data_IF_007956805577
#
_entry.id   IF_007956805577
#
_cell.length_a   1.000
_cell.length_b   1.000
_cell.length_c   1.000
_cell.angle_alpha   90.00
_cell.angle_beta   90.00
_cell.angle_gamma   90.00
#
_symmetry.space_group_name_H-M   'P 1'
#
loop_
_entity.id
_entity.type
_entity.pdbx_description
1 polymer ?
#
# COMPACT_ATOMS: atom_id res chain seq x y z
N UNK A 1 22.72 6.28 -20.18
CA UNK A 1 21.59 6.63 -18.81
C UNK A 1 22.50 6.91 -17.57
N UNK A 2 21.88 7.96 -16.91
CA UNK A 2 22.79 8.13 -15.71
C UNK A 2 22.27 6.83 -14.57
N UNK A 3 22.94 6.86 -13.57
CA UNK A 3 22.86 5.86 -12.80
C UNK A 3 21.85 6.28 -11.96
N UNK A 4 19.95 5.83 -12.07
CA UNK A 4 19.34 5.65 -11.19
C UNK A 4 19.37 5.70 -9.66
N UNK A 5 19.82 4.98 -9.32
CA UNK A 5 20.37 4.12 -8.20
C UNK A 5 21.10 5.31 -7.34
N UNK A 6 22.06 6.01 -8.25
CA UNK A 6 23.24 6.73 -7.75
C UNK A 6 22.38 8.18 -7.59
N UNK A 7 21.38 8.54 -8.30
CA UNK A 7 20.41 9.77 -7.92
C UNK A 7 20.04 9.63 -7.14
N UNK A 8 19.17 8.60 -6.64
CA UNK A 8 18.00 8.38 -5.32
C UNK A 8 19.16 7.91 -3.91
N UNK A 9 20.21 7.61 -4.46
CA UNK A 9 21.04 7.63 -3.43
C UNK A 9 21.61 9.07 -2.74
N UNK A 10 22.37 9.56 -3.89
CA UNK A 10 22.75 10.95 -3.44
C UNK A 10 21.79 11.99 -3.05
N UNK A 11 20.14 11.57 -3.13
CA UNK A 11 19.38 12.43 -2.57
C UNK A 11 19.03 12.24 -1.39
N UNK A 12 18.93 10.89 -1.26
CA UNK A 12 18.64 10.31 0.58
C UNK A 12 19.98 10.61 1.36
N UNK A 13 21.25 10.47 0.48
CA UNK A 13 22.33 11.15 1.61
C UNK A 13 22.99 12.88 1.56
N UNK A 14 21.41 13.17 1.21
CA UNK A 14 21.53 14.74 1.30
C UNK A 14 22.59 15.69 0.10
N UNK A 15 22.95 15.14 -0.69
CA UNK A 15 23.98 15.56 -1.99
C UNK A 15 22.91 16.22 -2.26
N UNK A 16 23.99 17.35 -3.12
CA UNK A 16 23.43 18.47 -3.96
C UNK A 16 23.57 17.72 -5.13
N UNK A 17 22.00 17.74 -5.81
CA UNK A 17 21.95 17.33 -7.36
C UNK A 17 20.58 16.87 -8.20
N UNK A 18 20.64 16.69 -9.26
CA UNK A 18 19.12 16.67 -9.87
C UNK A 18 18.27 15.64 -8.72
N UNK A 19 16.83 16.22 -8.88
CA UNK A 19 15.90 15.58 -8.08
C UNK A 19 15.60 14.39 -8.35
N UNK A 20 14.95 13.29 -8.42
CA UNK A 20 14.39 12.00 -8.52
C UNK A 20 13.40 11.64 -8.76
N UNK A 21 13.07 11.20 -9.78
CA UNK A 21 11.20 11.02 -9.96
C UNK A 21 10.77 9.37 -9.53
N UNK A 22 10.11 9.33 -8.79
CA UNK A 22 9.03 8.26 -8.93
C UNK A 22 7.84 8.84 -9.14
N UNK A 23 7.32 7.50 -9.96
CA UNK A 23 5.60 7.34 -10.50
C UNK A 23 5.60 6.34 -10.99
N UNK A 24 4.91 5.38 -9.49
CA UNK A 24 4.33 4.05 -9.71
C UNK A 24 5.32 3.32 -8.98
N UNK A 25 6.33 3.21 -8.30
CA UNK A 25 6.62 2.46 -7.43
C UNK A 25 6.09 2.04 -6.29
N UNK A 26 5.18 2.40 -5.85
CA UNK A 26 3.96 2.33 -4.60
C UNK A 26 2.38 2.68 -5.05
N UNK A 27 1.57 2.07 -3.89
CA UNK A 27 0.64 2.42 -4.02
C UNK A 27 0.19 4.27 -3.84
N UNK A 28 1.08 4.70 -2.90
CA UNK A 28 0.96 5.93 -2.97
C UNK A 28 1.74 6.92 -3.59
N UNK A 29 2.20 6.91 -4.59
CA UNK A 29 2.98 7.41 -5.55
C UNK A 29 2.81 7.04 -7.09
N UNK A 30 1.53 6.15 -7.30
CA UNK A 30 0.89 5.75 -8.34
C UNK A 30 0.30 7.18 -9.19
N UNK A 31 -0.17 6.97 -10.05
CA UNK A 31 -1.07 7.33 -11.16
C UNK A 31 -2.77 7.37 -11.55
N UNK A 32 -3.60 8.04 -11.48
CA UNK A 32 -4.93 7.58 -12.04
C UNK A 32 -4.53 6.55 -13.28
N UNK A 33 -5.62 5.57 -13.51
CA UNK A 33 -5.64 5.04 -14.38
C UNK A 33 -6.05 5.72 -15.76
N UNK A 34 -6.68 6.88 -15.76
CA UNK A 34 -7.15 7.79 -16.73
C UNK A 34 -6.10 8.41 -17.14
N UNK A 35 -5.40 9.53 -16.08
CA UNK A 35 -3.69 9.99 -16.15
C UNK A 35 -2.87 9.58 -16.82
N UNK A 36 -2.48 8.16 -16.60
CA UNK A 36 -1.52 7.18 -17.13
C UNK A 36 -1.62 7.26 -19.04
N UNK A 37 -3.04 7.09 -19.20
CA UNK A 37 -3.83 6.98 -20.71
C UNK A 37 -3.31 8.27 -21.17
N UNK A 38 -3.65 9.67 -21.14
CA UNK A 38 -3.40 10.84 -21.14
C UNK A 38 -2.12 11.39 -21.29
N UNK A 39 -0.99 10.69 -20.19
CA UNK A 39 0.20 10.95 -20.32
C UNK A 39 0.70 10.25 -21.91
N UNK A 40 0.15 8.83 -21.93
CA UNK A 40 0.43 8.04 -23.38
C UNK A 40 0.42 9.38 -24.43
N UNK A 41 -0.63 9.98 -24.67
CA UNK A 41 -1.10 10.66 -25.70
C UNK A 41 -0.42 11.93 -25.32
N UNK A 42 0.19 12.85 -24.62
CA UNK A 42 1.17 13.86 -24.29
C UNK A 42 2.65 13.13 -24.63
N UNK A 43 2.87 12.41 -24.20
CA UNK A 43 4.31 12.05 -25.52
C UNK A 43 4.07 11.58 -26.23
N UNK A 44 2.74 11.18 -27.14
CA UNK A 44 2.91 10.84 -28.40
C UNK A 44 3.77 9.59 -28.64
N UNK A 45 3.09 8.42 -27.40
CA UNK A 45 3.25 6.68 -26.90
C UNK A 45 2.22 6.35 -27.81
N UNK A 46 2.34 4.95 -28.11
CA UNK A 46 1.00 3.95 -28.71
C UNK A 46 -0.08 3.52 -27.53
N UNK A 47 -0.95 4.16 -28.43
CA UNK A 47 -2.15 4.03 -27.24
C UNK A 47 -2.51 2.76 -27.21
N UNK A 48 -2.88 2.21 -26.23
CA UNK A 48 -3.31 0.94 -25.44
C UNK A 48 -3.96 0.64 -24.48
N UNK A 49 -4.89 -0.29 -23.86
CA UNK A 49 -5.22 -0.15 -22.61
C UNK A 49 -4.35 -0.02 -21.59
N UNK A 50 -4.50 0.67 -20.81
CA UNK A 50 -3.68 0.72 -19.28
C UNK A 50 -4.26 0.03 -18.59
N UNK A 51 -3.28 -1.02 -17.61
CA UNK A 51 -3.37 -1.97 -17.01
C UNK A 51 -3.28 -1.16 -15.69
N UNK A 52 -4.66 -1.42 -15.06
CA UNK A 52 -5.30 -0.93 -13.43
C UNK A 52 -4.82 -2.23 -12.20
N UNK A 53 -3.45 -1.69 -12.00
CA UNK A 53 -2.75 -2.59 -10.77
C UNK A 53 -2.81 -2.64 -9.78
N UNK A 54 -3.72 -1.39 -9.06
CA UNK A 54 -4.18 -1.01 -7.67
C UNK A 54 -5.68 -0.76 -8.27
N UNK A 55 -6.53 -1.82 -7.90
CA UNK A 55 -8.22 -1.35 -7.96
C UNK A 55 -8.74 0.18 -7.11
N UNK A 56 -8.09 -0.05 -5.92
CA UNK A 56 -8.88 0.77 -5.21
C UNK A 56 -8.85 2.00 -5.30
N UNK A 57 -7.70 2.78 -5.58
CA UNK A 57 -7.48 4.02 -6.28
C UNK A 57 -7.42 4.29 -7.73
N UNK A 58 -7.66 2.92 -7.95
CA UNK A 58 -7.54 3.05 -10.01
C UNK A 58 -6.40 3.64 -10.29
N UNK A 59 -5.29 2.66 -9.78
CA UNK A 59 -3.94 3.10 -10.52
C UNK A 59 -3.57 2.27 -11.37
N UNK A 60 -2.88 3.44 -12.37
CA UNK A 60 -2.68 2.87 -13.92
C UNK A 60 -1.18 2.32 -13.75
N UNK A 61 -0.81 1.39 -14.75
CA UNK A 61 0.84 0.73 -14.22
C UNK A 61 1.42 1.56 -15.26
N UNK A 62 1.96 2.20 -15.49
CA UNK A 62 3.23 3.07 -16.32
C UNK A 62 3.86 2.22 -16.89
N UNK A 63 4.33 1.57 -17.97
CA UNK A 63 4.87 0.71 -18.90
C UNK A 63 6.17 1.72 -18.95
N UNK A 64 7.03 0.90 -19.68
CA UNK A 64 8.67 1.36 -19.56
C UNK A 64 8.87 2.44 -20.36
N UNK A 65 8.34 2.46 -21.66
CA UNK A 65 8.09 3.40 -22.88
C UNK A 65 7.98 5.18 -22.32
N UNK A 66 6.81 4.87 -21.20
CA UNK A 66 6.15 5.79 -20.67
C UNK A 66 7.02 5.96 -19.28
N UNK A 67 7.39 5.12 -18.43
CA UNK A 67 8.96 5.47 -17.63
C UNK A 67 9.91 6.21 -18.24
N UNK A 68 10.52 6.09 -19.17
CA UNK A 68 11.12 6.51 -19.96
C UNK A 68 10.95 7.97 -20.28
N UNK A 69 10.04 8.28 -20.89
CA UNK A 69 9.43 9.39 -21.09
C UNK A 69 8.99 10.47 -19.88
N UNK A 70 9.27 9.88 -18.89
CA UNK A 70 8.33 10.58 -17.99
C UNK A 70 9.81 10.94 -16.69
N UNK A 71 10.85 10.24 -17.01
CA UNK A 71 12.82 9.96 -16.34
C UNK A 71 12.49 9.51 -15.15
N UNK A 72 11.35 8.16 -14.83
CA UNK A 72 11.54 8.00 -14.30
C UNK A 72 12.50 6.95 -13.27
N UNK A 73 12.93 7.42 -12.01
CA UNK A 73 14.24 6.95 -11.44
C UNK A 73 14.05 5.18 -10.49
N UNK A 74 12.68 5.27 -10.39
CA UNK A 74 12.08 4.12 -9.21
C UNK A 74 11.59 3.03 -9.89
N UNK A 75 11.35 1.80 -9.49
CA UNK A 75 11.12 0.70 -10.02
C UNK A 75 10.26 -0.09 -8.45
N UNK A 76 9.17 -0.45 -8.76
CA UNK A 76 8.16 -0.48 -7.97
C UNK A 76 8.34 -2.34 -7.39
N UNK A 77 8.31 -2.81 -6.44
CA UNK A 77 7.95 -4.41 -5.85
C UNK A 77 6.22 -3.97 -5.32
N UNK A 78 5.73 -5.52 -5.84
CA UNK A 78 4.42 -5.13 -5.31
C UNK A 78 3.85 -6.94 -4.50
N UNK A 79 2.97 -6.93 -3.65
CA UNK A 79 2.71 -8.30 -3.64
C UNK A 79 2.22 -8.83 -4.65
N UNK A 80 1.87 -9.84 -4.79
CA UNK A 80 1.34 -10.65 -6.04
C UNK A 80 -0.41 -10.55 -6.03
N UNK A 81 -1.03 -10.28 -4.83
CA UNK A 81 -2.43 -10.02 -4.44
C UNK A 81 -2.73 -8.64 -4.10
N UNK A 82 -4.05 -7.83 -4.98
CA UNK A 82 -4.79 -6.52 -4.71
C UNK A 82 -5.11 -6.58 -3.12
N UNK A 83 -5.52 -5.27 -2.89
CA UNK A 83 -5.67 -4.54 -1.86
C UNK A 83 -7.39 -5.38 -1.73
N UNK A 84 -8.32 -6.39 -3.05
CA UNK A 84 -9.36 -6.95 -2.38
C UNK A 84 -9.23 -8.22 -2.91
N UNK A 85 -7.73 -8.53 -2.48
CA UNK A 85 -7.10 -10.32 -2.47
C UNK A 85 -6.96 -11.12 -3.29
N UNK A 86 -7.32 -10.29 -4.66
CA UNK A 86 -7.07 -11.22 -5.95
C UNK A 86 -6.12 -11.31 -6.46
N UNK A 87 -5.69 -12.04 -7.20
CA UNK A 87 -4.29 -11.86 -8.01
C UNK A 87 -4.27 -11.03 -9.08
N UNK A 88 -2.84 -10.07 -9.67
CA UNK A 88 -2.64 -9.30 -10.18
C UNK A 88 -2.25 -9.34 -11.00
N UNK A 89 -3.03 -10.44 -11.72
CA UNK A 89 -2.41 -11.09 -13.14
C UNK A 89 -3.57 -11.24 -14.25
N UNK A 90 -3.29 -12.03 -15.04
CA UNK A 90 -4.44 -12.77 -16.05
C UNK A 90 -5.57 -11.77 -17.05
N UNK A 91 -4.60 -10.50 -17.23
CA UNK A 91 -5.23 -9.45 -17.50
C UNK A 91 -7.04 -9.45 -18.24
N UNK A 92 -8.02 -8.60 -18.12
CA UNK A 92 -8.91 -8.96 -18.99
C UNK A 92 -9.47 -7.21 -19.46
N UNK A 93 -9.99 -7.25 -20.63
CA UNK A 93 -10.79 -5.54 -20.86
C UNK A 93 -11.66 -5.31 -20.03
N UNK A 94 -11.86 -4.16 -19.51
CA UNK A 94 -12.56 -3.61 -18.85
C UNK A 94 -13.12 -2.04 -19.43
N UNK A 95 -14.41 -1.99 -19.69
CA UNK A 95 -14.31 -0.02 -20.28
C UNK A 95 -15.01 1.02 -18.89
N UNK A 96 -13.64 1.76 -18.43
CA UNK A 96 -13.93 2.58 -17.49
C UNK A 96 -14.07 3.65 -17.75
N UNK A 97 -16.03 4.17 -17.57
CA UNK A 97 -16.58 5.43 -18.02
C UNK A 97 -16.39 5.89 -19.50
N UNK A 98 -16.15 4.65 -20.16
CA UNK A 98 -15.56 5.12 -21.66
C UNK A 98 -14.39 4.88 -22.05
N UNK A 99 -13.67 4.68 -21.04
CA UNK A 99 -12.18 4.80 -21.04
C UNK A 99 -11.80 3.08 -21.06
N UNK A 100 -11.09 2.53 -22.05
CA UNK A 100 -10.92 1.06 -22.05
C UNK A 100 -9.70 0.86 -21.20
N UNK A 101 -9.66 -0.03 -20.59
CA UNK A 101 -8.63 -0.66 -19.57
C UNK A 101 -8.28 -2.27 -19.85
N UNK A 102 -7.18 -2.53 -18.67
CA UNK A 102 -6.96 -3.61 -18.90
C UNK A 102 -7.09 -4.20 -16.96
N UNK A 103 -7.98 -4.76 -16.50
CA UNK A 103 -8.12 -5.13 -14.93
C UNK A 103 -7.68 -6.80 -14.58
N UNK A 104 -7.34 -6.94 -13.53
CA UNK A 104 -6.96 -8.38 -13.29
C UNK A 104 -7.90 -9.41 -14.04
N UNK A 105 -7.85 -10.26 -13.98
CA UNK A 105 -8.40 -11.68 -14.54
C UNK A 105 -9.98 -11.75 -13.51
N UNK A 106 -9.43 -11.56 -11.95
CA UNK A 106 -10.34 -11.79 -10.94
C UNK A 106 -10.71 -10.44 -10.14
N UNK A 107 -10.61 -9.16 -11.70
CA UNK A 107 -11.25 -7.82 -11.31
C UNK A 107 -13.18 -8.30 -11.62
N UNK A 108 -13.84 -9.07 -10.58
CA UNK A 108 -15.19 -9.44 -11.02
C UNK A 108 -16.26 -8.62 -10.26
N UNK A 109 -16.73 -8.04 -10.86
CA UNK A 109 -17.70 -6.79 -10.83
C UNK A 109 -19.06 -7.00 -11.32
N UNK A 110 -19.95 -6.46 -10.40
CA UNK A 110 -21.60 -6.39 -10.97
C UNK A 110 -21.96 -5.00 -10.66
N UNK A 111 -23.32 -4.55 -10.92
CA UNK A 111 -23.73 -3.22 -11.36
C UNK A 111 -25.24 -3.04 -10.08
N UNK A 112 -25.17 -2.45 -9.18
CA UNK A 112 -26.49 -2.11 -8.31
C UNK A 112 -27.42 -1.37 -8.77
N UNK A 113 -28.25 -1.05 -8.07
CA UNK A 113 -29.80 -0.64 -8.33
C UNK A 113 -29.33 1.19 -8.72
N UNK A 114 -28.58 1.61 -7.99
CA UNK A 114 -27.93 2.63 -8.38
C UNK A 114 -26.98 3.16 -9.24
N UNK A 115 -26.66 1.90 -9.81
CA UNK A 115 -25.70 1.95 -11.49
C UNK A 115 -24.27 2.08 -10.79
N UNK A 116 -24.22 1.86 -9.50
CA UNK A 116 -22.60 1.74 -9.19
C UNK A 116 -22.32 0.18 -9.24
N UNK A 117 -20.36 0.48 -9.31
CA UNK A 117 -20.18 -0.97 -9.51
C UNK A 117 -19.24 -1.01 -8.61
N UNK A 118 -19.71 -2.46 -7.93
CA UNK A 118 -19.56 -3.13 -6.57
C UNK A 118 -18.50 -4.05 -7.21
N UNK A 119 -17.27 -4.46 -6.00
CA UNK A 119 -16.36 -5.51 -6.07
C UNK A 119 -16.01 -6.32 -5.11
N UNK A 120 -15.81 -7.30 -5.21
CA UNK A 120 -15.79 -8.75 -4.71
C UNK A 120 -14.19 -9.03 -4.21
N UNK A 121 -14.31 -9.30 -2.73
CA UNK A 121 -13.13 -9.75 -1.97
C UNK A 121 -12.87 -11.04 -2.72
N UNK A 122 -11.75 -11.22 -3.18
CA UNK A 122 -10.86 -12.12 -3.76
C UNK A 122 -11.29 -12.92 -5.04
N UNK A 123 -12.78 -11.66 -5.83
CA UNK A 123 -12.93 -12.16 -6.74
C UNK A 123 -14.50 -12.95 -6.76
N UNK A 124 -15.20 -13.09 -5.69
CA UNK A 124 -15.74 -13.81 -5.13
C UNK A 124 -17.05 -13.36 -5.43
N UNK A 125 -17.83 -13.62 -6.35
CA UNK A 125 -19.49 -13.43 -6.14
C UNK A 125 -20.03 -13.71 -5.34
N UNK A 126 -20.06 -15.20 -4.81
CA UNK A 126 -20.44 -15.27 -3.90
C UNK A 126 -20.35 -15.00 -2.28
N UNK A 127 -19.59 -13.77 -2.22
CA UNK A 127 -19.76 -13.12 -1.17
C UNK A 127 -20.25 -11.50 -1.20
N UNK A 128 -20.51 -11.41 -0.19
CA UNK A 128 -20.78 -9.44 0.01
C UNK A 128 -19.70 -8.69 -0.96
N UNK A 129 -20.16 -7.90 -1.71
CA UNK A 129 -19.22 -6.76 -1.99
C UNK A 129 -18.12 -6.12 -1.03
N UNK A 130 -17.13 -5.68 -0.75
CA UNK A 130 -16.31 -5.18 -0.48
C UNK A 130 -15.81 -3.68 -0.79
N UNK A 131 -16.10 -3.57 -1.97
CA UNK A 131 -16.11 -2.27 -2.43
C UNK A 131 -16.92 -1.29 -3.57
N UNK A 132 -17.02 -0.42 -3.56
CA UNK A 132 -18.23 0.42 -4.25
C UNK A 132 -17.43 1.61 -5.08
N UNK A 133 -17.66 1.55 -6.37
CA UNK A 133 -17.18 2.77 -7.04
C UNK A 133 -18.67 3.28 -7.59
N UNK A 134 -18.86 4.67 -6.92
CA UNK A 134 -20.63 5.31 -7.64
C UNK A 134 -21.04 5.64 -8.82
N UNK A 135 -21.89 5.45 -9.34
CA UNK A 135 -22.03 5.60 -10.79
C UNK A 135 -21.39 6.73 -11.17
N UNK A 136 -20.46 6.74 -12.06
CA UNK A 136 -19.68 8.02 -13.04
C UNK A 136 -18.13 8.44 -11.92
N UNK A 137 -17.90 7.86 -10.77
CA UNK A 137 -17.07 8.38 -10.17
C UNK A 137 -15.79 6.94 -10.50
N UNK A 138 -14.80 8.12 -10.06
CA UNK A 138 -13.24 7.54 -10.36
C UNK A 138 -12.45 6.05 -9.51
N UNK A 139 -12.80 6.02 -8.41
CA UNK A 139 -12.37 5.42 -7.24
C UNK A 139 -13.33 4.31 -6.91
N UNK A 140 -12.74 3.42 -6.03
CA UNK A 140 -13.87 2.62 -5.00
C UNK A 140 -13.37 2.88 -3.58
N UNK A 141 -14.38 3.03 -3.06
CA UNK A 141 -14.79 3.15 -1.67
C UNK A 141 -15.04 1.69 -0.99
N UNK A 142 -14.00 1.39 0.09
CA UNK A 142 -14.14 0.50 0.98
C UNK A 142 -15.70 0.08 1.75
N UNK A 143 -16.69 -0.76 1.14
CA UNK A 143 -17.77 -1.25 1.96
C UNK A 143 -17.32 -1.91 3.39
N UNK A 144 -17.45 -1.05 4.49
CA UNK A 144 -17.51 -1.21 6.00
C UNK A 144 -18.30 -2.66 6.03
N UNK A 145 -17.65 -3.47 6.51
CA UNK A 145 -18.26 -4.85 7.04
C UNK A 145 -18.22 -5.31 8.61
N UNK A 146 -18.26 -5.28 9.62
CA UNK A 146 -18.30 -5.80 10.98
C UNK A 146 -19.12 -6.22 11.39
N UNK A 147 -19.12 -7.20 10.73
CA UNK A 147 -20.53 -8.53 11.70
C UNK A 147 -20.36 -8.59 12.62
N UNK A 148 -18.60 -8.55 13.08
CA UNK A 148 -18.13 -9.73 14.34
C UNK A 148 -17.49 -8.98 15.20
N UNK A 149 -18.76 -7.95 15.48
CA UNK A 149 -17.51 -6.70 16.63
C UNK A 149 -18.66 -6.40 17.99
N UNK A 150 -18.16 -6.95 18.89
CA UNK A 150 -18.80 -6.86 20.25
C UNK A 150 -17.16 -5.84 21.55
N UNK A 151 -17.80 -4.97 21.27
CA UNK A 151 -17.03 -3.55 22.05
C UNK A 151 -16.78 -4.11 23.82
N UNK A 152 -17.39 -4.88 24.26
CA UNK A 152 -17.48 -5.33 24.96
C UNK A 152 -16.55 -6.68 25.50
N UNK A 153 -16.63 -7.38 24.58
CA UNK A 153 -15.45 -9.00 24.03
C UNK A 153 -15.16 -8.72 22.87
N UNK A 154 -13.74 -7.98 22.79
CA UNK A 154 -12.97 -8.02 21.77
C UNK A 154 -11.82 -8.79 21.87
N UNK A 155 -11.13 -9.53 20.69
CA UNK A 155 -9.97 -10.17 20.48
C UNK A 155 -9.12 -9.63 19.16
N UNK A 156 -7.90 -9.78 19.96
CA UNK A 156 -6.67 -8.92 19.07
C UNK A 156 -6.64 -10.18 18.20
N UNK A 157 -6.91 -11.37 18.64
CA UNK A 157 -6.55 -12.08 16.78
C UNK A 157 -7.46 -11.77 15.82
N UNK A 158 -8.91 -11.67 16.02
CA UNK A 158 -9.76 -11.03 15.00
C UNK A 158 -9.39 -9.72 14.43
N UNK A 159 -8.73 -8.59 15.04
CA UNK A 159 -7.66 -7.82 13.85
C UNK A 159 -6.75 -8.20 13.42
N UNK A 160 -6.12 -9.41 13.94
CA UNK A 160 -5.06 -9.72 13.15
C UNK A 160 -4.77 -10.86 11.87
N UNK A 161 -5.87 -11.32 11.65
CA UNK A 161 -6.25 -12.51 10.63
C UNK A 161 -5.25 -12.05 9.48
N UNK A 162 -5.41 -10.56 8.94
CA UNK A 162 -4.64 -10.61 7.40
C UNK A 162 -2.82 -10.59 7.42
N UNK A 163 -2.41 -10.58 9.46
CA UNK A 163 -1.13 -10.28 9.38
C UNK A 163 -0.64 -12.00 10.34
N UNK A 164 -0.13 -12.95 8.74
CA UNK A 164 0.14 -14.12 9.08
C UNK A 164 1.53 -14.47 8.68
N UNK A 165 2.19 -15.43 8.92
CA UNK A 165 3.17 -15.27 8.37
C UNK A 165 3.39 -15.95 7.21
N UNK A 166 4.75 -15.04 6.27
CA UNK A 166 4.90 -14.90 5.10
C UNK A 166 4.98 -16.66 4.43
N UNK A 167 4.24 -17.16 3.42
CA UNK A 167 4.11 -18.13 3.05
C UNK A 167 5.34 -18.58 1.73
N UNK A 168 5.85 -19.95 1.71
CA UNK A 168 7.47 -19.98 0.91
C UNK A 168 6.59 -19.41 -0.62
N UNK A 169 5.58 -19.79 -0.82
CA UNK A 169 4.72 -19.23 -2.00
C UNK A 169 4.94 -17.62 -2.67
N UNK A 170 4.78 -17.09 -1.52
CA UNK A 170 4.51 -15.49 -1.78
C UNK A 170 6.28 -15.03 -1.05
N UNK A 171 7.29 -15.81 -1.11
CA UNK A 171 8.46 -14.92 -0.94
C UNK A 171 9.37 -15.60 -1.97
N UNK A 172 8.96 -16.81 -2.82
CA UNK A 172 9.52 -16.94 -4.12
C UNK A 172 9.01 -15.85 -5.12
N UNK A 173 7.58 -15.51 -5.36
CA UNK A 173 7.41 -14.11 -5.88
C UNK A 173 7.76 -12.93 -5.82
N UNK A 174 8.36 -12.56 -4.59
CA UNK A 174 8.91 -11.26 -4.02
C UNK A 174 10.51 -11.57 -4.60
N UNK A 175 10.67 -13.03 -4.40
CA UNK A 175 12.63 -12.92 -5.09
C UNK A 175 12.15 -12.80 -6.51
N UNK A 176 11.36 -13.51 -7.04
CA UNK A 176 11.01 -12.94 -8.97
C UNK A 176 11.11 -11.25 -8.76
N UNK A 177 9.96 -11.02 -8.10
CA UNK A 177 9.77 -9.44 -7.99
C UNK A 177 11.11 -8.64 -8.32
N UNK A 178 11.45 -8.94 -7.56
CA UNK A 178 12.65 -8.08 -6.64
C UNK A 178 13.96 -8.52 -7.50
N UNK A 179 14.47 -9.27 -8.35
CA UNK A 179 14.76 -9.71 -9.53
C UNK A 179 14.56 -8.79 -10.95
N UNK A 180 13.53 -8.69 -11.13
CA UNK A 180 12.76 -7.96 -12.21
C UNK A 180 13.00 -6.51 -11.77
N UNK A 181 12.63 -6.07 -10.54
CA UNK A 181 12.66 -4.76 -10.33
C UNK A 181 14.20 -4.37 -10.33
N UNK A 182 14.65 -4.72 -9.86
CA UNK A 182 16.65 -5.10 -10.04
C UNK A 182 17.34 -4.62 -11.17
N UNK A 183 16.87 -5.71 -11.93
CA UNK A 183 17.38 -6.23 -13.64
C UNK A 183 17.14 -4.58 -14.23
N UNK A 184 15.85 -3.62 -14.10
CA UNK A 184 16.07 -2.68 -14.98
C UNK A 184 16.87 -1.23 -14.75
N UNK A 185 17.93 -1.86 -13.27
CA UNK A 185 18.43 -0.40 -13.35
C UNK A 185 18.12 0.73 -12.60
N UNK A 186 16.91 0.77 -12.45
CA UNK A 186 16.35 1.42 -11.46
C UNK A 186 16.74 1.66 -9.77
N UNK A 187 16.92 2.24 -9.19
CA UNK A 187 16.48 2.49 -7.35
C UNK A 187 15.26 1.49 -7.35
N UNK A 188 15.00 0.76 -6.26
CA UNK A 188 14.32 -0.54 -6.01
C UNK A 188 13.41 -0.01 -4.82
N UNK A 189 12.20 0.10 -4.75
CA UNK A 189 11.39 0.78 -3.84
C UNK A 189 10.22 -0.63 -3.40
N UNK A 190 10.23 -1.36 -2.62
CA UNK A 190 9.32 -2.59 -2.41
C UNK A 190 8.30 -2.16 -1.38
N UNK A 191 6.98 -2.85 -1.50
CA UNK A 191 5.64 -2.16 -0.82
C UNK A 191 5.76 -4.20 -0.47
N UNK A 192 6.10 -4.28 0.49
CA UNK A 192 5.82 -5.99 0.96
C UNK A 192 4.74 -5.95 2.24
N UNK A 193 4.17 -5.03 2.58
CA UNK A 193 2.60 -4.73 3.84
C UNK A 193 3.28 -5.54 4.96
N UNK A 194 1.65 -5.20 5.42
CA UNK A 194 2.27 -6.09 6.75
C UNK A 194 2.84 -4.79 8.09
N UNK A 195 2.74 -3.93 8.29
CA UNK A 195 3.64 -2.87 8.76
C UNK A 195 3.06 -1.58 8.78
N UNK A 196 1.93 -0.98 8.30
CA UNK A 196 0.97 0.05 8.16
C UNK A 196 0.50 0.09 9.26
N UNK A 197 0.73 0.24 10.59
CA UNK A 197 -0.39 -0.39 11.99
C UNK A 197 -1.00 1.17 11.47
N UNK A 198 -2.60 0.43 11.46
CA UNK A 198 -4.12 1.22 12.11
C UNK A 198 -4.12 1.95 10.47
N UNK A 199 -3.43 1.91 9.38
CA UNK A 199 -3.68 2.29 8.27
C UNK A 199 -5.39 1.76 8.22
N UNK A 200 -6.70 3.03 7.75
CA UNK A 200 -7.65 3.05 7.21
C UNK A 200 -7.96 2.82 6.42
N UNK A 201 -7.02 2.85 5.23
CA UNK A 201 -7.30 2.07 3.85
C UNK A 201 -7.45 0.12 4.14
N UNK A 202 -6.71 0.22 5.05
CA UNK A 202 -6.75 -0.94 5.51
C UNK A 202 -7.58 -1.82 6.43
N UNK A 203 -8.16 -1.00 7.43
CA UNK A 203 -8.59 -1.36 8.64
C UNK A 203 -9.77 -2.28 7.80
N UNK A 204 -11.14 -1.74 7.18
CA UNK A 204 -12.11 -2.48 6.42
C UNK A 204 -11.89 -3.41 5.84
N UNK A 205 -10.93 -4.09 5.84
CA UNK A 205 -10.48 -5.89 5.27
C UNK A 205 -10.96 -6.11 3.94
N UNK A 206 -11.22 -4.92 3.00
CA UNK A 206 -11.90 -5.32 1.03
C UNK A 206 -11.31 -7.07 0.90
N UNK A 207 -9.98 -7.30 0.74
CA UNK A 207 -9.61 -8.55 0.89
C UNK A 207 -10.28 -9.45 1.17
N UNK A 208 -10.75 -9.57 2.39
CA UNK A 208 -11.53 -10.34 3.42
C UNK A 208 -13.13 -10.76 3.15
N UNK A 209 -13.59 -12.06 3.03
CA UNK A 209 -14.75 -12.19 2.70
C UNK A 209 -15.79 -12.25 3.95
N UNK A 210 -15.01 -12.14 5.11
CA UNK A 210 -16.58 -11.99 6.31
C UNK A 210 -15.01 -11.22 7.31
N UNK A 211 -14.69 -10.23 7.41
CA UNK A 211 -13.63 -9.40 8.14
C UNK A 211 -14.36 -9.62 9.67
N UNK A 212 -13.73 -9.65 10.84
CA UNK A 212 -13.44 -9.55 12.09
C UNK A 212 -13.25 -8.80 12.63
N UNK A 213 -13.08 -8.31 13.98
CA UNK A 213 -12.62 -7.09 15.09
C UNK A 213 -13.26 -5.74 14.47
N UNK A 214 -12.13 -4.76 14.52
CA UNK A 214 -12.62 -3.31 14.18
C UNK A 214 -12.58 -3.36 13.06
N UNK A 215 -13.54 -3.13 11.98
CA UNK A 215 -13.03 -2.93 10.75
C UNK A 215 -14.11 -1.30 10.06
N UNK A 216 -14.83 -0.76 10.98
CA UNK A 216 -15.06 0.33 11.23
C UNK A 216 -14.32 1.25 11.33
N UNK A 217 -14.34 2.45 10.41
CA UNK A 217 -12.84 3.22 10.04
C UNK A 217 -13.59 4.33 11.51
N UNK A 218 -14.29 4.69 11.72
CA UNK A 218 -14.82 5.39 13.15
C UNK A 218 -14.79 5.33 13.97
N UNK A 219 -15.27 3.50 14.45
CA UNK A 219 -14.37 2.97 15.43
C UNK A 219 -13.13 2.67 15.60
N UNK A 220 -12.61 2.76 14.21
CA UNK A 220 -11.14 2.53 14.63
C UNK A 220 -10.55 3.53 15.63
N UNK A 221 -11.05 4.93 14.78
CA UNK A 221 -10.17 5.95 15.54
C UNK A 221 -10.85 5.93 17.07
N UNK A 222 -12.46 5.75 17.62
CA UNK A 222 -12.94 5.75 18.48
C UNK A 222 -11.55 5.13 19.53
N UNK A 223 -11.42 3.77 19.02
CA UNK A 223 -10.73 2.54 19.76
C UNK A 223 -8.78 3.41 20.21
N UNK A 224 -8.69 4.29 19.15
CA UNK A 224 -7.24 5.08 19.46
C UNK A 224 -7.37 5.78 21.06
N UNK A 225 -8.09 5.75 21.64
CA UNK A 225 -9.12 6.81 22.35
C UNK A 225 -9.31 5.98 23.55
N UNK A 226 -10.22 5.24 23.47
CA UNK A 226 -10.98 4.40 24.69
C UNK A 226 -10.39 3.06 24.82
N UNK A 227 -9.97 2.43 24.00
CA UNK A 227 -9.38 0.94 23.93
C UNK A 227 -7.69 1.00 23.89
N UNK A 228 -7.09 1.86 24.27
CA UNK A 228 -5.49 1.82 24.00
C UNK A 228 -4.68 0.50 24.32
N UNK A 229 -5.31 -0.30 25.43
CA UNK A 229 -4.56 -1.59 26.01
C UNK A 229 -4.94 -2.88 24.78
N UNK A 230 -5.76 -2.69 24.49
CA UNK A 230 -6.15 -3.46 22.94
C UNK A 230 -5.63 -3.17 21.67
N UNK A 231 -5.58 -1.57 21.26
CA UNK A 231 -4.92 -1.05 20.29
C UNK A 231 -3.38 -1.44 20.81
N UNK A 232 -2.39 -1.58 21.21
CA UNK A 232 -1.05 -1.79 21.76
C UNK A 232 -1.17 -3.15 21.40
N UNK A 233 -2.31 -3.71 21.91
CA UNK A 233 -2.19 -6.22 21.97
C UNK A 233 -2.19 -6.02 20.44
N UNK A 234 -2.87 -5.55 19.24
CA UNK A 234 -2.93 -5.44 18.12
C UNK A 234 -1.85 -5.09 17.58
N UNK A 235 -1.21 -3.87 17.59
CA UNK A 235 0.35 -3.37 17.05
C UNK A 235 1.28 -4.50 17.56
N UNK A 236 1.59 -4.79 18.82
CA UNK A 236 2.40 -5.70 19.16
C UNK A 236 2.63 -7.06 18.36
N UNK A 237 1.22 -7.61 18.29
CA UNK A 237 1.37 -8.89 17.06
C UNK A 237 1.24 -8.26 16.02
N UNK A 238 0.97 -7.64 15.21
CA UNK A 238 1.12 -7.24 13.52
C UNK A 238 2.52 -6.74 13.88
N UNK A 239 3.66 -6.03 14.60
CA UNK A 239 4.53 -5.94 14.63
C UNK A 239 5.55 -7.11 14.82
N UNK A 240 5.65 -8.07 15.73
CA UNK A 240 6.02 -9.28 15.34
C UNK A 240 5.97 -9.76 14.78
N UNK A 241 4.94 -9.75 13.86
CA UNK A 241 4.60 -11.06 12.68
C UNK A 241 5.14 -9.97 10.69
N UNK A 242 5.53 -9.10 11.20
CA UNK A 242 6.13 -7.67 10.38
C UNK A 242 7.32 -7.87 10.24
N UNK A 243 8.12 -7.82 11.99
CA UNK A 243 9.40 -8.15 11.59
C UNK A 243 9.95 -9.82 11.25
N UNK A 244 8.88 -10.68 11.23
CA UNK A 244 9.58 -12.00 11.54
C UNK A 244 9.29 -12.52 9.86
N UNK A 245 8.55 -11.46 9.26
CA UNK A 245 8.09 -11.45 7.47
C UNK A 245 9.59 -10.89 6.83
N UNK A 246 9.36 -9.53 7.54
CA UNK A 246 10.44 -8.89 7.19
C UNK A 246 12.14 -9.56 7.33
N UNK A 247 12.35 -10.17 8.25
CA UNK A 247 13.55 -11.19 8.18
C UNK A 247 13.76 -12.02 7.42
N UNK A 248 12.57 -13.25 7.10
CA UNK A 248 12.32 -14.19 5.91
C UNK A 248 12.71 -13.53 3.89
N UNK A 249 11.87 -12.45 3.91
CA UNK A 249 11.88 -11.76 2.84
C UNK A 249 13.16 -11.54 2.84
N UNK A 250 14.22 -10.72 3.71
CA UNK A 250 15.78 -10.08 3.58
C UNK A 250 16.31 -11.65 2.97
N UNK A 251 16.23 -12.42 3.90
CA UNK A 251 17.05 -13.61 2.96
C UNK A 251 17.18 -14.11 1.64
N UNK A 252 15.40 -13.57 1.10
CA UNK A 252 15.39 -13.48 -0.42
C UNK A 252 15.85 -12.44 -1.03
N UNK A 253 15.61 -11.18 -0.79
CA UNK A 253 15.41 -10.03 -1.83
C UNK A 253 16.85 -9.50 -1.62
N UNK A 254 17.39 -9.52 -0.05
CA UNK A 254 18.86 -9.48 -0.11
C UNK A 254 19.12 -7.62 -0.31
N UNK A 255 20.02 -7.10 -0.79
CA UNK A 255 20.55 -5.74 -1.28
C UNK A 255 19.99 -5.59 -2.66
N UNK A 256 19.43 -6.09 -3.56
CA UNK A 256 18.17 -5.71 -4.83
C UNK A 256 17.48 -4.71 -4.07
N UNK A 257 16.64 -4.41 -3.20
CA UNK A 257 15.77 -3.68 -2.70
C UNK A 257 16.82 -1.87 -2.11
N UNK A 258 16.29 -0.97 -2.02
CA UNK A 258 16.92 0.19 -1.81
C UNK A 258 15.92 1.09 -0.53
N UNK A 259 14.78 0.80 -1.44
CA UNK A 259 13.85 1.23 0.01
C UNK A 259 12.80 0.11 0.41
N UNK A 260 11.81 -0.11 1.53
CA UNK A 260 10.99 -0.18 1.54
C UNK A 260 9.99 0.66 2.21
N UNK A 261 8.41 0.33 1.63
CA UNK A 261 7.37 1.46 2.31
C UNK A 261 6.76 0.67 3.55
N UNK A 262 7.43 1.21 4.65
CA UNK A 262 7.12 0.37 5.76
C UNK A 262 5.23 1.20 6.44
N UNK A 263 5.38 2.05 6.05
CA UNK A 263 4.01 3.06 6.32
C UNK A 263 3.43 3.79 5.37
N UNK A 264 1.68 3.47 5.42
CA UNK A 264 0.72 3.87 4.75
C UNK A 264 0.07 4.73 5.66
N UNK A 265 0.03 4.72 7.05
CA UNK A 265 -0.90 5.36 7.61
C UNK A 265 -0.84 6.54 8.28
N UNK A 266 -1.98 7.13 7.66
CA UNK A 266 -2.25 8.83 7.43
C UNK A 266 -2.53 9.62 9.04
N UNK A 267 -1.82 10.36 9.01
CA UNK A 267 -2.13 11.37 10.29
C UNK A 267 -2.63 12.66 10.17
N UNK A 268 -2.36 13.45 9.02
CA UNK A 268 -3.09 14.78 8.68
C UNK A 268 -4.28 14.40 7.64
N UNK A 269 -4.73 15.73 8.06
CA UNK A 269 -6.09 16.00 7.11
C UNK A 269 -5.60 17.34 6.32
N UNK A 270 -6.45 17.65 5.34
CA UNK A 270 -6.26 18.68 5.08
C UNK A 270 -5.81 19.96 5.63
N UNK A 271 -6.36 19.81 6.34
CA UNK A 271 -6.17 21.66 7.45
C UNK A 271 -5.64 21.43 8.76
N UNK A 272 -5.32 19.68 9.43
CA UNK A 272 -5.00 19.34 10.85
C UNK A 272 -4.96 18.15 10.63
N UNK A 273 -4.58 17.14 11.87
CA UNK A 273 -3.83 15.97 12.34
C UNK A 273 -5.75 15.23 12.81
N UNK A 274 -5.01 13.79 12.37
CA UNK A 274 -5.94 12.36 13.26
C UNK A 274 -6.26 12.34 14.80
N UNK A 275 -5.12 12.90 14.89
CA UNK A 275 -4.22 12.53 16.91
C UNK A 275 -3.47 13.82 17.21
N UNK A 276 -3.79 13.57 18.59
CA UNK A 276 -2.40 14.35 18.93
C UNK A 276 -1.17 13.76 18.99
N UNK A 277 -0.19 14.28 19.02
CA UNK A 277 1.60 14.11 18.90
C UNK A 277 1.41 13.07 20.02
N UNK A 278 0.96 13.66 21.46
CA UNK A 278 1.13 12.87 22.37
C UNK A 278 -0.24 11.32 22.15
N UNK A 279 -0.45 10.96 21.14
CA UNK A 279 -1.34 9.75 21.12
C UNK A 279 -0.44 9.07 19.92
N UNK A 280 0.59 9.64 18.77
CA UNK A 280 0.91 8.98 17.89
C UNK A 280 2.37 8.49 18.91
N UNK A 281 2.88 9.26 19.45
CA UNK A 281 4.49 9.16 20.57
C UNK A 281 4.06 7.48 21.69
N UNK A 282 2.57 7.91 21.66
CA UNK A 282 2.11 6.40 22.82
C UNK A 282 1.84 5.72 22.05
N UNK A 283 1.50 5.19 20.99
CA UNK A 283 0.48 4.40 20.19
C UNK A 283 1.56 3.54 19.35
N UNK A 284 2.06 4.75 18.08
CA UNK A 284 2.51 4.04 16.80
C UNK A 284 4.23 4.35 16.96
N UNK A 285 4.93 5.38 17.71
CA UNK A 285 6.05 5.15 17.63
C UNK A 285 6.91 4.36 18.59
N UNK A 286 6.70 3.45 19.01
CA UNK A 286 7.31 2.23 19.77
C UNK A 286 7.30 1.58 18.96
N UNK A 287 6.35 1.06 18.15
CA UNK A 287 6.48 -0.31 17.35
C UNK A 287 6.92 0.11 15.84
N UNK A 288 6.47 1.15 15.53
CA UNK A 288 7.49 2.21 14.07
C UNK A 288 9.33 1.99 14.05
N UNK A 289 9.56 2.55 15.79
CA UNK A 289 10.91 2.28 15.79
C UNK A 289 11.39 0.26 15.95
N UNK A 290 10.99 -0.08 16.71
CA UNK A 290 10.58 -1.19 16.37
C UNK A 290 11.38 -1.81 15.03
N UNK A 291 10.55 -1.36 14.21
CA UNK A 291 10.50 -2.03 12.88
C UNK A 291 11.37 -1.21 11.88
N UNK A 292 11.97 -0.10 12.01
CA UNK A 292 12.81 0.12 11.85
C UNK A 292 14.27 0.47 12.09
N UNK A 293 14.75 -0.05 13.42
CA UNK A 293 15.94 -0.46 14.21
C UNK A 293 16.15 -1.77 13.99
N UNK A 294 15.06 -3.17 13.70
CA UNK A 294 15.22 -3.95 12.91
C UNK A 294 16.03 -3.85 11.60
N UNK A 295 15.24 -3.01 10.61
CA UNK A 295 15.57 -3.06 8.91
C UNK A 295 16.94 -2.34 9.44
N UNK A 296 17.56 -0.86 9.75
CA UNK A 296 18.55 -0.76 9.97
C UNK A 296 19.61 -1.81 10.25
N UNK A 297 19.75 -2.64 11.29
CA UNK A 297 20.27 -3.25 11.84
C UNK A 297 20.55 -4.67 10.53
N UNK A 298 19.75 -4.96 10.34
CA UNK A 298 19.99 -6.26 9.54
C UNK A 298 19.89 -6.02 8.05
N UNK A 299 19.16 -4.98 7.76
CA UNK A 299 19.99 -4.59 6.23
C UNK A 299 20.10 -3.10 5.54
N UNK A 300 20.50 -3.05 4.52
CA UNK A 300 21.25 -1.46 3.42
C UNK A 300 19.49 -0.56 3.46
N UNK A 301 18.46 -1.76 3.68
CA UNK A 301 16.93 -0.80 2.93
C UNK A 301 17.36 0.40 4.06
N UNK A 302 16.01 1.53 3.23
CA UNK A 302 15.76 2.71 3.79
C UNK A 302 14.01 2.54 4.46
N UNK A 303 13.62 3.44 4.71
CA UNK A 303 12.50 3.25 5.85
C UNK A 303 11.41 4.21 5.46
N UNK A 304 10.80 4.15 4.70
CA UNK A 304 9.77 5.42 3.42
C UNK A 304 8.41 5.44 4.35
N UNK A 305 8.24 6.02 4.65
CA UNK A 305 6.84 6.53 5.03
C UNK A 305 6.20 7.48 4.35
N UNK A 306 4.67 7.48 4.54
CA UNK A 306 4.04 8.24 3.55
C UNK A 306 3.14 8.38 4.85
N UNK A 307 2.57 10.21 4.80
CA UNK A 307 1.39 10.32 5.52
C UNK A 307 0.22 11.07 4.70
N UNK A 308 -0.57 11.32 4.07
CA UNK A 308 -1.46 12.30 3.77
C UNK A 308 -1.88 13.29 4.85
N UNK A 309 -1.95 15.15 4.40
CA UNK A 309 -2.14 16.06 5.06
C UNK A 309 -1.23 16.53 6.17
N UNK A 310 -1.32 17.34 6.83
CA UNK A 310 -0.88 18.50 7.36
C UNK A 310 -0.28 17.38 8.93
N UNK A 311 1.10 17.36 8.36
CA UNK A 311 1.28 16.51 9.22
C UNK A 311 3.03 16.71 9.70
N UNK A 312 3.65 18.17 9.77
CA UNK A 312 4.57 18.63 10.26
C UNK A 312 4.79 18.80 11.20
N UNK A 313 4.29 18.59 12.66
CA UNK A 313 4.14 18.11 13.85
C UNK A 313 4.78 16.92 14.59
N UNK A 314 4.29 15.92 13.46
CA UNK A 314 4.88 14.59 13.39
C UNK A 314 6.33 14.37 13.14
N UNK A 315 7.31 15.25 12.27
CA UNK A 315 8.23 15.14 11.53
C UNK A 315 9.30 13.98 12.48
N UNK A 316 9.38 15.29 14.23
CA UNK A 316 10.25 14.84 15.06
C UNK A 316 9.97 13.63 15.57
N UNK A 317 8.76 13.11 15.53
CA UNK A 317 8.29 11.75 15.97
C UNK A 317 8.85 10.97 14.52
N UNK A 318 8.52 11.14 13.49
CA UNK A 318 8.99 10.48 12.41
C UNK A 318 10.14 10.08 11.91
N UNK A 319 10.95 10.93 12.58
CA UNK A 319 12.51 10.99 12.35
C UNK A 319 13.11 10.28 14.16
N UNK A 320 12.06 10.16 15.06
CA UNK A 320 12.53 9.78 16.09
C UNK A 320 12.05 8.20 15.98
N UNK A 321 11.46 7.40 14.98
CA UNK A 321 10.72 6.38 15.28
C UNK A 321 11.87 5.25 13.78
N UNK A 322 12.51 6.61 13.19
CA UNK A 322 14.09 5.99 12.33
C UNK A 322 13.38 5.78 10.99
N UNK A 323 12.40 6.59 10.30
CA UNK A 323 12.07 6.79 9.17
C UNK A 323 13.48 7.45 8.65
N UNK A 324 13.23 7.22 6.97
CA UNK A 324 14.66 7.80 6.56
C UNK A 324 13.82 9.03 5.28
#
# INVERSE_FOLDING_TARGET
MQDSRQFVTDALDRRSGPVPVDFGSTAVTGMHVSVVAALRDYYGLPRQPVKVHEPLQMLGWPEEDLKQAMGVHVEGVFRAKTAFGFANDNWKPWNFNGLDVLVPGMFNTTVDANGDTLLYPEGDLSAAPSGRMPKGFHFFDAIIRQNHFDPGNLNVEDNCEEFQPITEADLNLLDAETARAHATGRYVIASFGGTSFGDIARVPGTGMKDPRGIRDVAEWYISLRSRRGYVHAVFERECETGIANLARIHERAGSRVGAIFVCGTDFGTQTSVFCSKATFDELWLPYYRRVCDWVHANTKWKCFKHSCGSVERFIPSFIEAGFD
#
